data_IF_122260398707
#
_entry.id   IF_122260398707
#
_cell.length_a   1.000
_cell.length_b   1.000
_cell.length_c   1.000
_cell.angle_alpha   90.00
_cell.angle_beta   90.00
_cell.angle_gamma   90.00
#
_symmetry.space_group_name_H-M   'P 1'
#
loop_
_entity.id
_entity.type
_entity.pdbx_description
1 polymer ?
2 non-polymer ?
3 non-polymer ?
4 water ?
#
# COMPACT_ATOMS: atom_id res chain seq x y z
N UNK A 20 -12.87 5.28 20.54
CA UNK A 20 -11.91 4.81 19.49
C UNK A 20 -11.94 3.30 19.40
N UNK A 21 -12.01 2.82 18.16
CA UNK A 21 -11.78 1.42 17.95
C UNK A 21 -10.68 1.23 16.95
N UNK A 22 -10.18 0.01 16.95
CA UNK A 22 -9.07 -0.31 16.14
C UNK A 22 -9.26 -1.67 15.54
N UNK A 23 -9.01 -1.76 14.25
CA UNK A 23 -9.03 -3.03 13.60
C UNK A 23 -7.71 -3.28 12.95
N UNK A 24 -7.36 -4.55 12.90
CA UNK A 24 -6.14 -4.97 12.27
C UNK A 24 -6.47 -6.16 11.41
N UNK A 25 -5.60 -6.38 10.44
CA UNK A 25 -5.76 -7.41 9.44
C UNK A 25 -4.52 -8.26 9.46
N UNK A 26 -4.70 -9.54 9.63
CA UNK A 26 -3.57 -10.46 9.62
C UNK A 26 -2.97 -10.59 8.25
N UNK A 27 -1.74 -11.09 8.20
CA UNK A 27 -1.16 -11.43 6.92
C UNK A 27 -2.01 -12.54 6.27
N UNK A 28 -2.16 -12.48 4.95
CA UNK A 28 -2.99 -13.44 4.22
C UNK A 28 -4.49 -13.15 4.20
N UNK A 29 -4.89 -12.00 4.73
CA UNK A 29 -6.29 -11.63 4.85
C UNK A 29 -6.53 -10.20 4.39
N UNK A 30 -7.82 -9.88 4.28
CA UNK A 30 -8.32 -8.51 4.05
C UNK A 30 -9.46 -8.25 5.02
N UNK A 31 -9.83 -6.99 5.11
CA UNK A 31 -11.05 -6.60 5.81
C UNK A 31 -11.65 -5.44 5.04
N UNK A 32 -12.96 -5.32 5.21
CA UNK A 32 -13.69 -4.22 4.61
C UNK A 32 -14.54 -3.71 5.72
N UNK A 33 -14.56 -2.41 5.87
CA UNK A 33 -15.36 -1.78 6.89
C UNK A 33 -16.04 -0.54 6.36
N UNK A 34 -17.25 -0.31 6.82
CA UNK A 34 -17.92 0.90 6.51
C UNK A 34 -17.85 1.79 7.75
N UNK A 35 -17.33 2.99 7.56
CA UNK A 35 -17.23 3.95 8.66
C UNK A 35 -18.55 4.64 8.96
N UNK A 36 -18.63 5.33 10.12
CA UNK A 36 -19.88 5.98 10.53
C UNK A 36 -20.45 7.00 9.56
N UNK A 37 -19.58 7.59 8.72
CA UNK A 37 -20.01 8.55 7.72
C UNK A 37 -20.41 7.87 6.40
N UNK A 38 -20.31 6.55 6.32
CA UNK A 38 -20.61 5.83 5.08
C UNK A 38 -19.40 5.57 4.19
N UNK A 39 -18.23 6.09 4.55
CA UNK A 39 -17.00 5.81 3.85
C UNK A 39 -16.68 4.32 3.94
N UNK A 40 -16.31 3.72 2.81
CA UNK A 40 -15.95 2.32 2.77
C UNK A 40 -14.43 2.26 2.75
N UNK A 41 -13.87 1.45 3.62
CA UNK A 41 -12.45 1.24 3.65
C UNK A 41 -12.14 -0.24 3.47
N UNK A 42 -11.30 -0.54 2.50
CA UNK A 42 -10.76 -1.91 2.32
C UNK A 42 -9.35 -1.90 2.87
N UNK A 43 -9.07 -2.85 3.78
CA UNK A 43 -7.78 -2.92 4.45
C UNK A 43 -7.03 -4.14 3.97
N UNK A 44 -5.78 -3.94 3.55
CA UNK A 44 -4.95 -5.03 3.04
C UNK A 44 -4.26 -5.72 4.21
N UNK A 45 -3.72 -6.90 3.95
CA UNK A 45 -2.99 -7.71 4.89
C UNK A 45 -1.95 -6.91 5.66
N UNK A 46 -1.96 -7.02 6.98
CA UNK A 46 -0.90 -6.40 7.78
C UNK A 46 -1.17 -5.00 8.26
N UNK A 47 -2.40 -4.55 8.03
CA UNK A 47 -2.78 -3.17 8.29
C UNK A 47 -3.55 -2.97 9.56
N UNK A 48 -3.34 -1.81 10.17
CA UNK A 48 -4.07 -1.36 11.35
C UNK A 48 -4.70 -0.02 11.06
N UNK A 49 -5.96 0.13 11.47
CA UNK A 49 -6.65 1.38 11.38
C UNK A 49 -7.43 1.67 12.68
N UNK A 50 -7.36 2.93 13.10
CA UNK A 50 -7.99 3.43 14.32
C UNK A 50 -8.96 4.51 13.90
N UNK A 51 -10.20 4.41 14.37
CA UNK A 51 -11.25 5.36 14.00
C UNK A 51 -12.23 5.45 15.15
N UNK A 52 -12.97 6.56 15.23
CA UNK A 52 -13.96 6.78 16.28
C UNK A 52 -15.30 6.13 15.90
N UNK A 53 -16.08 5.67 16.87
CA UNK A 53 -17.39 5.11 16.54
C UNK A 53 -18.39 6.20 16.06
N UNK A 54 -18.06 7.47 16.30
CA UNK A 54 -18.78 8.61 15.76
C UNK A 54 -17.78 9.72 15.42
N UNK A 55 -17.96 10.39 14.28
CA UNK A 55 -17.11 11.51 13.90
C UNK A 55 -17.75 12.77 14.52
N UNK A 56 -17.27 13.17 15.69
CA UNK A 56 -17.88 14.28 16.41
C UNK A 56 -17.20 15.63 16.17
N UNK A 57 -16.00 15.61 15.57
CA UNK A 57 -15.25 16.86 15.38
C UNK A 57 -15.61 17.49 14.03
N UNK A 58 -14.93 18.58 13.67
CA UNK A 58 -15.12 19.22 12.37
C UNK A 58 -14.36 18.51 11.23
N UNK A 59 -13.63 17.46 11.57
CA UNK A 59 -12.96 16.67 10.56
C UNK A 59 -13.31 15.22 10.82
N UNK A 60 -13.30 14.43 9.76
CA UNK A 60 -13.45 13.00 9.89
C UNK A 60 -12.03 12.42 9.85
N UNK A 61 -11.47 12.10 11.01
CA UNK A 61 -10.09 11.66 11.12
C UNK A 61 -9.95 10.17 11.43
N UNK A 62 -9.13 9.48 10.65
CA UNK A 62 -8.71 8.12 10.95
C UNK A 62 -7.18 8.05 10.91
N UNK A 63 -6.63 7.09 11.64
CA UNK A 63 -5.19 6.85 11.66
C UNK A 63 -4.96 5.47 11.11
N UNK A 64 -3.94 5.34 10.26
CA UNK A 64 -3.71 4.08 9.64
C UNK A 64 -2.22 3.84 9.43
N UNK A 65 -1.83 2.58 9.61
CA UNK A 65 -0.52 2.10 9.24
C UNK A 65 -0.70 0.78 8.50
N UNK A 66 -0.15 0.71 7.29
CA UNK A 66 -0.37 -0.41 6.38
C UNK A 66 -0.92 0.11 5.08
N UNK A 67 -1.82 -0.64 4.44
CA UNK A 67 -2.40 -0.24 3.17
C UNK A 67 -3.89 -0.35 3.19
N UNK A 68 -4.57 0.71 2.75
CA UNK A 68 -6.02 0.72 2.69
C UNK A 68 -6.48 1.53 1.51
N UNK A 69 -7.62 1.11 0.96
CA UNK A 69 -8.30 1.85 -0.11
C UNK A 69 -9.55 2.46 0.53
N UNK A 70 -9.65 3.77 0.41
CA UNK A 70 -10.74 4.57 0.93
C UNK A 70 -11.67 5.06 -0.19
N UNK A 71 -12.97 4.83 -0.03
CA UNK A 71 -13.93 5.47 -0.91
C UNK A 71 -14.73 6.40 -0.03
N UNK A 72 -14.29 7.66 0.03
CA UNK A 72 -14.81 8.63 0.96
C UNK A 72 -16.08 9.31 0.50
N UNK A 73 -17.12 9.17 1.32
CA UNK A 73 -18.39 9.87 1.15
C UNK A 73 -18.21 11.38 1.17
N UNK A 74 -18.73 12.05 0.15
CA UNK A 74 -18.49 13.46 -0.01
C UNK A 74 -19.19 14.19 1.12
N UNK A 75 -18.40 14.96 1.85
CA UNK A 75 -18.89 15.97 2.76
C UNK A 75 -17.95 17.15 2.63
N UNK A 76 -18.35 18.13 1.82
CA UNK A 76 -17.55 19.36 1.65
C UNK A 76 -17.37 20.09 2.98
N UNK A 77 -18.38 19.99 3.84
CA UNK A 77 -18.34 20.65 5.15
C UNK A 77 -17.44 20.00 6.18
N UNK A 78 -16.89 18.82 5.86
CA UNK A 78 -16.21 18.02 6.85
C UNK A 78 -15.12 17.20 6.14
N UNK A 79 -13.91 17.75 6.04
CA UNK A 79 -12.85 17.02 5.36
C UNK A 79 -12.59 15.69 6.06
N UNK A 80 -12.16 14.72 5.25
CA UNK A 80 -11.78 13.40 5.75
C UNK A 80 -10.26 13.36 5.72
N UNK A 81 -9.64 12.95 6.81
CA UNK A 81 -8.18 12.87 6.87
C UNK A 81 -7.73 11.46 7.22
N UNK A 82 -6.90 10.89 6.35
CA UNK A 82 -6.21 9.66 6.70
C UNK A 82 -4.84 10.08 7.21
N UNK A 83 -4.60 9.86 8.48
CA UNK A 83 -3.34 10.25 9.12
C UNK A 83 -2.43 9.06 9.22
N UNK A 84 -1.33 9.17 8.50
CA UNK A 84 -0.25 8.25 8.58
C UNK A 84 0.98 8.94 9.17
N UNK A 85 1.94 8.12 9.56
CA UNK A 85 3.13 8.68 10.16
C UNK A 85 3.76 9.72 9.23
N UNK A 86 3.79 9.43 7.92
CA UNK A 86 4.51 10.23 6.94
C UNK A 86 3.73 11.45 6.46
N UNK A 87 2.40 11.35 6.51
CA UNK A 87 1.56 12.29 5.79
C UNK A 87 0.15 12.23 6.22
N UNK A 88 -0.53 13.35 6.10
CA UNK A 88 -1.96 13.33 6.13
C UNK A 88 -2.50 13.36 4.71
N UNK A 89 -3.52 12.54 4.45
CA UNK A 89 -4.18 12.60 3.18
C UNK A 89 -5.57 13.16 3.42
N UNK A 90 -5.86 14.29 2.79
CA UNK A 90 -7.07 15.08 3.08
C UNK A 90 -7.97 15.16 1.87
N UNK A 91 -9.23 14.81 2.01
CA UNK A 91 -10.15 14.89 0.92
C UNK A 91 -11.49 15.45 1.39
N UNK A 92 -12.30 15.88 0.43
CA UNK A 92 -13.72 16.12 0.71
C UNK A 92 -14.58 14.93 0.28
N UNK A 93 -14.22 14.37 -0.87
CA UNK A 93 -14.92 13.21 -1.42
C UNK A 93 -13.99 12.72 -2.50
N UNK A 94 -13.45 11.52 -2.34
CA UNK A 94 -12.52 10.95 -3.31
C UNK A 94 -12.33 9.48 -2.99
N UNK A 95 -11.84 8.71 -3.94
CA UNK A 95 -11.43 7.34 -3.62
C UNK A 95 -9.97 7.21 -3.97
N UNK A 96 -9.24 6.60 -3.07
CA UNK A 96 -7.79 6.59 -3.17
C UNK A 96 -7.18 5.50 -2.30
N UNK A 97 -6.00 5.06 -2.75
CA UNK A 97 -5.19 4.10 -2.01
C UNK A 97 -4.07 4.76 -1.26
N UNK A 98 -3.85 4.30 -0.02
CA UNK A 98 -2.73 4.75 0.78
C UNK A 98 -1.97 3.49 1.19
N UNK A 99 -0.75 3.42 0.72
CA UNK A 99 0.12 2.27 1.03
C UNK A 99 1.23 2.82 1.88
N UNK A 100 1.22 2.48 3.17
CA UNK A 100 2.12 3.11 4.16
C UNK A 100 2.48 2.12 5.26
N UNK A 101 3.00 0.99 4.85
CA UNK A 101 3.45 -0.03 5.79
C UNK A 101 4.72 0.50 6.46
N UNK A 102 4.71 0.44 7.79
CA UNK A 102 5.84 0.96 8.55
C UNK A 102 7.15 0.21 8.29
N UNK A 103 7.05 -1.07 7.91
CA UNK A 103 8.23 -1.87 7.51
C UNK A 103 8.79 -1.67 6.10
N UNK A 104 8.15 -0.85 5.26
CA UNK A 104 8.53 -0.73 3.86
C UNK A 104 9.37 0.52 3.65
N UNK A 105 10.17 0.50 2.61
CA UNK A 105 10.99 1.64 2.24
C UNK A 105 10.15 2.72 1.58
N UNK A 106 9.02 2.36 0.96
CA UNK A 106 8.21 3.34 0.27
C UNK A 106 6.82 3.47 0.84
N UNK A 107 6.28 4.69 0.73
CA UNK A 107 4.88 4.97 1.00
C UNK A 107 4.30 5.62 -0.26
N UNK A 108 3.07 5.27 -0.60
CA UNK A 108 2.46 5.83 -1.81
C UNK A 108 0.99 6.08 -1.64
N UNK A 109 0.56 7.22 -2.18
CA UNK A 109 -0.85 7.58 -2.25
C UNK A 109 -1.23 7.69 -3.72
N UNK A 110 -2.29 6.99 -4.10
CA UNK A 110 -2.68 6.84 -5.51
C UNK A 110 -4.16 7.11 -5.63
N UNK A 111 -4.55 8.04 -6.50
CA UNK A 111 -5.93 8.50 -6.56
C UNK A 111 -6.70 7.77 -7.65
N UNK A 112 -7.82 7.19 -7.29
CA UNK A 112 -8.69 6.54 -8.25
C UNK A 112 -9.76 7.49 -8.79
N UNK A 113 -10.45 8.18 -7.88
CA UNK A 113 -11.46 9.14 -8.26
C UNK A 113 -11.35 10.37 -7.36
N UNK A 114 -11.76 11.52 -7.86
CA UNK A 114 -11.80 12.73 -7.04
C UNK A 114 -10.46 13.42 -6.93
N UNK A 115 -10.33 14.26 -5.89
CA UNK A 115 -9.17 15.14 -5.69
C UNK A 115 -8.70 14.92 -4.27
N UNK A 116 -7.38 14.77 -4.13
CA UNK A 116 -6.78 14.42 -2.87
C UNK A 116 -5.63 15.38 -2.56
N UNK A 117 -5.54 15.83 -1.31
CA UNK A 117 -4.39 16.65 -0.87
C UNK A 117 -3.52 15.80 0.04
N UNK A 118 -2.22 15.81 -0.19
CA UNK A 118 -1.29 15.10 0.63
C UNK A 118 -0.41 16.10 1.33
N UNK A 119 -0.51 16.11 2.66
CA UNK A 119 0.18 17.07 3.45
C UNK A 119 1.31 16.37 4.20
N UNK A 120 2.52 16.83 3.95
CA UNK A 120 3.74 16.30 4.57
C UNK A 120 4.43 17.50 5.23
N UNK A 121 5.39 17.24 6.13
CA UNK A 121 5.99 18.32 6.90
C UNK A 121 6.44 19.50 6.03
N UNK A 122 7.11 19.20 4.93
CA UNK A 122 7.66 20.29 4.14
C UNK A 122 7.15 20.29 2.69
N UNK A 123 6.00 19.66 2.47
CA UNK A 123 5.44 19.50 1.12
C UNK A 123 3.94 19.36 1.19
N UNK A 124 3.21 20.10 0.36
CA UNK A 124 1.78 19.88 0.19
C UNK A 124 1.52 19.72 -1.30
N UNK A 125 0.79 18.67 -1.68
CA UNK A 125 0.57 18.37 -3.08
C UNK A 125 -0.86 17.94 -3.30
N UNK A 126 -1.45 18.41 -4.39
CA UNK A 126 -2.78 17.98 -4.73
C UNK A 126 -2.67 16.98 -5.88
N UNK A 127 -3.49 15.95 -5.82
CA UNK A 127 -3.43 14.84 -6.77
C UNK A 127 -4.79 14.63 -7.39
N UNK A 128 -4.77 14.24 -8.66
CA UNK A 128 -5.96 13.91 -9.40
C UNK A 128 -5.94 12.42 -9.77
N UNK A 129 -7.03 11.94 -10.41
CA UNK A 129 -7.07 10.52 -10.74
C UNK A 129 -5.91 10.04 -11.57
N UNK A 130 -5.38 8.89 -11.19
CA UNK A 130 -4.23 8.26 -11.83
C UNK A 130 -2.93 9.08 -11.72
N UNK A 131 -2.88 9.90 -10.68
CA UNK A 131 -1.65 10.47 -10.17
C UNK A 131 -1.31 9.82 -8.84
N UNK A 132 -0.04 9.85 -8.49
CA UNK A 132 0.45 9.19 -7.34
C UNK A 132 1.59 9.99 -6.75
N UNK A 133 1.75 9.89 -5.44
CA UNK A 133 2.94 10.38 -4.75
C UNK A 133 3.61 9.18 -4.09
N UNK A 134 4.93 9.08 -4.27
CA UNK A 134 5.74 8.06 -3.65
C UNK A 134 6.67 8.80 -2.73
N UNK A 135 6.66 8.42 -1.45
CA UNK A 135 7.61 8.91 -0.46
C UNK A 135 8.61 7.82 -0.13
N UNK A 136 9.87 8.15 -0.18
CA UNK A 136 10.88 7.17 0.18
C UNK A 136 11.23 7.41 1.68
N UNK A 137 10.92 6.43 2.51
CA UNK A 137 11.11 6.53 3.96
C UNK A 137 12.58 6.48 4.34
N UNK A 138 13.42 6.04 3.42
CA UNK A 138 14.82 5.89 3.77
C UNK A 138 15.69 7.08 3.42
N UNK A 139 15.29 7.88 2.42
CA UNK A 139 16.16 8.97 1.94
C UNK A 139 15.42 10.29 1.71
N UNK A 140 14.12 10.27 1.95
CA UNK A 140 13.31 11.47 2.07
C UNK A 140 12.87 11.97 0.71
N UNK A 141 13.19 11.21 -0.33
CA UNK A 141 12.73 11.61 -1.67
C UNK A 141 11.23 11.55 -1.76
N UNK A 142 10.67 12.44 -2.59
CA UNK A 142 9.26 12.52 -2.83
C UNK A 142 9.10 12.61 -4.35
N UNK A 143 8.30 11.71 -4.91
CA UNK A 143 8.06 11.68 -6.36
C UNK A 143 6.59 11.74 -6.64
N UNK A 144 6.16 12.74 -7.43
CA UNK A 144 4.84 12.75 -7.97
C UNK A 144 4.90 12.31 -9.42
N UNK A 145 3.98 11.43 -9.79
CA UNK A 145 3.98 10.81 -11.09
C UNK A 145 2.61 10.29 -11.48
N UNK A 146 2.50 9.79 -12.71
CA UNK A 146 1.28 9.13 -13.12
C UNK A 146 1.36 7.66 -12.84
N UNK A 147 0.24 7.07 -12.46
CA UNK A 147 0.17 5.61 -12.31
C UNK A 147 -1.29 5.25 -12.40
N UNK A 148 -1.54 4.08 -12.96
CA UNK A 148 -2.88 3.53 -13.12
C UNK A 148 -3.42 3.04 -11.79
N UNK A 149 -4.32 3.81 -11.18
CA UNK A 149 -4.83 3.50 -9.85
C UNK A 149 -5.67 2.22 -9.84
N UNK A 150 -6.27 1.86 -11.00
CA UNK A 150 -7.00 0.59 -11.08
C UNK A 150 -6.04 -0.58 -10.87
N UNK A 151 -4.81 -0.46 -11.36
CA UNK A 151 -3.80 -1.50 -11.18
C UNK A 151 -3.20 -1.45 -9.79
N UNK A 152 -3.01 -0.23 -9.28
CA UNK A 152 -2.47 -0.03 -7.92
C UNK A 152 -3.35 -0.78 -6.92
N UNK A 153 -4.66 -0.75 -7.15
CA UNK A 153 -5.67 -1.27 -6.24
C UNK A 153 -6.16 -2.65 -6.66
N UNK A 154 -5.35 -3.36 -7.44
CA UNK A 154 -5.70 -4.71 -7.89
C UNK A 154 -5.75 -5.65 -6.70
N UNK A 155 -4.98 -5.31 -5.68
CA UNK A 155 -5.00 -6.07 -4.43
C UNK A 155 -6.40 -6.32 -3.89
N UNK A 156 -7.32 -5.38 -4.11
CA UNK A 156 -8.70 -5.52 -3.69
C UNK A 156 -9.32 -6.83 -4.20
N UNK A 157 -8.92 -7.23 -5.41
CA UNK A 157 -9.48 -8.43 -6.09
C UNK A 157 -8.47 -9.57 -6.12
N UNK A 158 -7.41 -9.46 -5.31
CA UNK A 158 -6.36 -10.47 -5.23
C UNK A 158 -5.28 -10.36 -6.29
N UNK A 159 -5.18 -9.20 -6.93
CA UNK A 159 -4.11 -8.96 -7.86
C UNK A 159 -2.85 -8.39 -7.23
N UNK A 160 -1.76 -8.58 -7.94
CA UNK A 160 -0.49 -7.92 -7.69
C UNK A 160 -0.16 -7.09 -8.91
N UNK A 161 0.38 -5.90 -8.69
CA UNK A 161 0.80 -5.07 -9.79
C UNK A 161 2.18 -4.49 -9.46
N UNK A 162 3.14 -4.77 -10.33
CA UNK A 162 4.49 -4.26 -10.17
C UNK A 162 4.83 -3.46 -11.39
N UNK A 163 5.31 -2.25 -11.17
CA UNK A 163 5.75 -1.39 -12.25
C UNK A 163 7.06 -0.79 -11.82
N UNK A 164 8.17 -1.40 -12.29
CA UNK A 164 9.50 -1.02 -11.83
C UNK A 164 9.56 -0.99 -10.30
N UNK A 165 8.94 -2.01 -9.71
CA UNK A 165 8.90 -2.11 -8.27
C UNK A 165 10.17 -2.75 -7.80
N UNK A 166 10.84 -2.18 -6.78
CA UNK A 166 12.03 -2.84 -6.28
C UNK A 166 11.72 -4.21 -5.69
N UNK A 167 12.60 -5.18 -5.95
CA UNK A 167 12.43 -6.56 -5.45
C UNK A 167 12.22 -6.61 -3.92
N UNK A 168 12.89 -5.75 -3.17
CA UNK A 168 12.71 -5.75 -1.70
C UNK A 168 11.27 -5.43 -1.34
N UNK A 169 10.68 -4.49 -2.07
CA UNK A 169 9.29 -4.12 -1.84
C UNK A 169 8.35 -5.24 -2.30
N UNK A 170 8.60 -5.80 -3.47
CA UNK A 170 7.85 -6.96 -3.96
C UNK A 170 7.79 -8.04 -2.88
N UNK A 171 8.93 -8.36 -2.29
CA UNK A 171 8.98 -9.45 -1.32
C UNK A 171 8.13 -9.14 -0.10
N UNK A 172 8.12 -7.89 0.35
CA UNK A 172 7.22 -7.54 1.46
C UNK A 172 5.75 -7.74 1.08
N UNK A 173 5.36 -7.33 -0.13
CA UNK A 173 4.00 -7.55 -0.61
C UNK A 173 3.65 -9.03 -0.63
N UNK A 174 4.59 -9.85 -1.11
CA UNK A 174 4.34 -11.29 -1.17
C UNK A 174 4.21 -11.90 0.21
N UNK A 175 5.11 -11.53 1.11
CA UNK A 175 5.02 -12.04 2.48
C UNK A 175 3.68 -11.73 3.12
N UNK A 176 3.22 -10.50 2.92
CA UNK A 176 1.95 -10.09 3.49
C UNK A 176 0.73 -10.73 2.83
N UNK A 177 0.76 -10.86 1.52
CA UNK A 177 -0.35 -11.47 0.78
C UNK A 177 -0.52 -12.93 1.09
N UNK A 178 0.60 -13.67 1.06
CA UNK A 178 0.59 -15.11 1.15
C UNK A 178 0.85 -15.65 2.54
N UNK A 179 1.09 -14.75 3.51
CA UNK A 179 1.45 -15.13 4.87
C UNK A 179 2.57 -16.16 4.91
N UNK A 180 3.67 -15.77 4.28
CA UNK A 180 4.81 -16.64 4.10
C UNK A 180 6.09 -15.83 4.22
N UNK A 181 6.97 -16.23 5.15
CA UNK A 181 8.24 -15.54 5.31
C UNK A 181 9.11 -15.76 4.07
N UNK A 182 9.62 -14.66 3.53
CA UNK A 182 10.49 -14.73 2.39
C UNK A 182 11.68 -13.85 2.68
N UNK A 183 12.87 -14.42 2.57
CA UNK A 183 14.12 -13.70 2.84
C UNK A 183 15.01 -13.73 1.58
N UNK A 184 15.83 -12.70 1.44
CA UNK A 184 16.82 -12.61 0.36
C UNK A 184 18.14 -13.15 0.85
N UNK A 185 18.76 -14.04 0.06
CA UNK A 185 20.12 -14.51 0.32
C UNK A 185 21.01 -13.28 0.60
N UNK A 186 21.63 -13.21 1.79
CA UNK A 186 22.44 -12.04 2.14
C UNK A 186 23.74 -11.90 1.35
N UNK A 187 24.20 -12.98 0.71
CA UNK A 187 25.41 -12.96 -0.11
C UNK A 187 25.18 -12.65 -1.59
N UNK A 188 23.97 -12.23 -1.95
CA UNK A 188 23.62 -12.02 -3.34
C UNK A 188 23.13 -10.59 -3.51
N UNK A 189 23.51 -9.96 -4.62
CA UNK A 189 22.99 -8.64 -4.94
C UNK A 189 21.57 -8.71 -5.52
N UNK A 190 20.67 -7.94 -4.94
CA UNK A 190 19.27 -7.86 -5.40
C UNK A 190 18.90 -6.42 -5.77
N UNK A 191 19.35 -6.01 -6.95
CA UNK A 191 19.16 -4.65 -7.43
C UNK A 191 18.00 -4.58 -8.43
N UNK A 192 17.15 -5.60 -8.44
CA UNK A 192 16.18 -5.78 -9.52
C UNK A 192 14.94 -4.91 -9.34
N UNK A 193 14.35 -4.52 -10.47
CA UNK A 193 13.06 -3.86 -10.48
C UNK A 193 12.08 -4.78 -11.22
N UNK A 194 10.89 -4.95 -10.64
CA UNK A 194 9.94 -5.91 -11.15
C UNK A 194 8.77 -5.26 -11.87
N UNK A 195 8.37 -5.90 -12.96
CA UNK A 195 7.22 -5.49 -13.76
C UNK A 195 6.26 -6.66 -13.88
N UNK A 196 4.98 -6.38 -13.87
CA UNK A 196 3.97 -7.39 -14.18
C UNK A 196 2.70 -7.26 -13.37
N UNK A 197 1.67 -7.95 -13.86
CA UNK A 197 0.37 -8.01 -13.22
C UNK A 197 0.05 -9.46 -13.06
N UNK A 198 -0.41 -9.84 -11.87
CA UNK A 198 -0.69 -11.22 -11.55
C UNK A 198 -2.04 -11.27 -10.88
N UNK A 199 -2.96 -12.04 -11.47
CA UNK A 199 -4.36 -12.06 -11.03
C UNK A 199 -4.59 -13.32 -10.23
N UNK A 200 -4.58 -13.19 -8.91
CA UNK A 200 -4.92 -14.26 -7.99
C UNK A 200 -4.04 -15.48 -8.19
N UNK A 201 -2.74 -15.25 -8.40
CA UNK A 201 -1.83 -16.35 -8.68
C UNK A 201 -1.32 -16.98 -7.39
N UNK A 202 -0.82 -18.21 -7.50
CA UNK A 202 -0.17 -18.86 -6.38
C UNK A 202 1.13 -18.13 -6.13
N UNK A 203 1.64 -18.18 -4.91
CA UNK A 203 2.99 -17.66 -4.62
C UNK A 203 4.03 -18.30 -5.53
N UNK A 204 3.91 -19.62 -5.70
CA UNK A 204 4.85 -20.38 -6.54
C UNK A 204 4.91 -19.78 -7.95
N UNK A 205 3.73 -19.52 -8.51
CA UNK A 205 3.60 -18.94 -9.86
C UNK A 205 4.20 -17.55 -9.97
N UNK A 206 3.97 -16.74 -8.94
CA UNK A 206 4.52 -15.41 -8.93
C UNK A 206 6.03 -15.49 -8.87
N UNK A 207 6.58 -16.35 -8.01
CA UNK A 207 8.03 -16.52 -7.92
C UNK A 207 8.63 -17.08 -9.23
N UNK A 208 7.94 -18.00 -9.88
CA UNK A 208 8.39 -18.48 -11.21
C UNK A 208 8.45 -17.36 -12.24
N UNK A 209 7.45 -16.48 -12.23
CA UNK A 209 7.42 -15.35 -13.15
C UNK A 209 8.58 -14.41 -12.90
N UNK A 210 8.90 -14.20 -11.63
CA UNK A 210 10.06 -13.41 -11.25
C UNK A 210 11.33 -14.09 -11.71
N UNK A 211 11.41 -15.40 -11.53
CA UNK A 211 12.57 -16.19 -11.99
C UNK A 211 12.74 -16.01 -13.49
N UNK A 212 11.65 -16.17 -14.24
CA UNK A 212 11.68 -15.97 -15.69
C UNK A 212 12.21 -14.59 -16.09
N UNK A 213 11.85 -13.58 -15.32
CA UNK A 213 12.24 -12.19 -15.63
C UNK A 213 13.63 -11.80 -15.15
N UNK A 214 14.09 -12.38 -14.05
CA UNK A 214 15.29 -11.89 -13.36
C UNK A 214 16.40 -12.90 -13.17
N UNK A 215 16.08 -14.19 -13.33
CA UNK A 215 16.98 -15.26 -12.92
C UNK A 215 16.93 -15.60 -11.43
N UNK A 216 16.21 -14.81 -10.64
CA UNK A 216 16.12 -15.11 -9.21
C UNK A 216 15.44 -16.46 -8.98
N UNK A 217 16.09 -17.36 -8.24
CA UNK A 217 15.50 -18.64 -7.88
C UNK A 217 15.01 -18.59 -6.44
N UNK A 218 14.21 -19.58 -6.07
CA UNK A 218 13.76 -19.72 -4.70
C UNK A 218 13.80 -21.17 -4.22
N UNK A 219 14.10 -21.37 -2.95
CA UNK A 219 13.89 -22.68 -2.31
C UNK A 219 13.23 -22.56 -0.94
N UNK A 220 12.47 -23.60 -0.58
CA UNK A 220 11.76 -23.63 0.69
C UNK A 220 12.64 -24.25 1.78
N UNK A 221 12.57 -23.69 2.98
CA UNK A 221 13.21 -24.26 4.18
C UNK A 221 12.14 -24.36 5.28
N UNK A 222 12.53 -24.69 6.51
CA UNK A 222 11.57 -24.73 7.61
C UNK A 222 10.84 -23.39 7.71
N UNK A 223 9.64 -23.33 7.15
CA UNK A 223 8.78 -22.14 7.21
C UNK A 223 9.44 -20.87 6.65
N UNK A 224 10.38 -21.04 5.74
CA UNK A 224 11.12 -19.92 5.19
C UNK A 224 11.28 -20.18 3.69
N UNK A 225 10.98 -19.18 2.87
CA UNK A 225 11.40 -19.21 1.49
C UNK A 225 12.59 -18.27 1.37
N UNK A 226 13.67 -18.77 0.74
CA UNK A 226 14.89 -17.99 0.52
C UNK A 226 15.08 -17.75 -0.97
N UNK A 227 15.30 -16.50 -1.35
CA UNK A 227 15.54 -16.14 -2.75
C UNK A 227 17.04 -16.03 -2.97
N UNK A 228 17.48 -16.46 -4.15
CA UNK A 228 18.91 -16.47 -4.45
C UNK A 228 19.15 -16.35 -5.95
N UNK A 229 20.44 -16.32 -6.32
CA UNK A 229 20.86 -16.29 -7.72
C UNK A 229 22.05 -17.23 -7.86
N UNK A 230 22.32 -17.62 -9.11
CA UNK A 230 23.49 -18.43 -9.46
C UNK A 230 23.83 -18.24 -10.94
N UNK A 231 25.12 -18.29 -11.26
CA UNK A 231 25.64 -17.97 -12.62
C UNK A 231 25.47 -16.49 -12.94
X LIG B 1 1.56 -4.60 9.71
X LIG C 1 11.34 8.35 -4.38
X LIG C 1 12.61 7.71 -4.13
X LIG C 1 10.36 7.32 -4.93
X LIG C 1 10.91 6.65 -6.07
#
# INVERSE_FOLDING_TARGET
GKLYLNHSAKQHTSASDHLLTEISVNHGEHKQVTLPDGTVVHLNAGTVMRYPTEFTSDIRLVEMEGEAFFNVMRDEGKPFIVRTRQADVKVLGASFNVKAYQEDELMAVSVRTGKVEVDMPESVMRLLPNEQIIVNNTNGEILKKNEDAQKVTAWLQGGLYFNRTPISSVIHDLERMYNQEIVLDPNVVFDDYIYGEHDNKSLEAVLNAIQYSTGIRYRKEESRIVLYKTSH
MG MG
EDO C1 O1 C2 O2
#
